data_IF_433666728421
#
_entry.id   IF_433666728421
#
_cell.length_a   1.000
_cell.length_b   1.000
_cell.length_c   1.000
_cell.angle_alpha   90.00
_cell.angle_beta   90.00
_cell.angle_gamma   90.00
#
_symmetry.space_group_name_H-M   'P 1'
#
loop_
_entity.id
_entity.type
_entity.pdbx_description
1 polymer ?
#
# COMPACT_ATOMS: atom_id res chain seq x y z
N UNK A 1 2.50 -8.60 -22.48
CA UNK A 1 3.22 -7.96 -21.10
C UNK A 1 2.76 -7.21 -20.23
N UNK A 2 2.71 -6.85 -19.01
CA UNK A 2 2.03 -5.95 -18.26
C UNK A 2 2.97 -5.13 -17.56
N UNK A 3 3.87 -4.46 -18.66
CA UNK A 3 5.44 -4.14 -17.46
C UNK A 3 4.64 -3.00 -16.44
N UNK A 4 3.97 -2.27 -16.24
CA UNK A 4 3.11 -1.29 -15.42
C UNK A 4 2.76 -2.12 -14.03
N UNK A 5 2.71 -3.29 -14.25
CA UNK A 5 2.36 -3.86 -12.77
C UNK A 5 3.27 -5.11 -11.71
N UNK A 6 4.86 -4.36 -12.44
CA UNK A 6 5.88 -5.44 -11.87
C UNK A 6 5.85 -4.19 -10.20
N UNK A 7 5.77 -5.07 -9.12
CA UNK A 7 5.67 -4.49 -7.87
C UNK A 7 7.42 -4.05 -7.54
N UNK A 8 8.19 -2.78 -7.37
CA UNK A 8 8.73 -2.57 -6.70
C UNK A 8 9.03 -2.05 -5.08
N UNK A 9 10.35 -3.14 -4.50
CA UNK A 9 9.95 -2.25 -3.49
C UNK A 9 10.28 -1.15 -2.69
N UNK A 10 11.07 -0.09 -3.71
CA UNK A 10 11.87 1.00 -3.69
C UNK A 10 10.66 2.17 -4.44
N UNK A 11 9.87 1.53 -4.83
CA UNK A 11 8.64 2.15 -5.14
C UNK A 11 7.21 1.73 -5.72
N UNK A 12 6.68 1.05 -4.43
CA UNK A 12 5.36 0.50 -4.67
C UNK A 12 4.49 1.80 -5.58
N UNK A 13 4.02 0.88 -6.01
CA UNK A 13 2.48 0.92 -6.74
C UNK A 13 1.39 0.95 -5.54
N UNK A 14 1.73 1.93 -4.92
CA UNK A 14 0.28 2.04 -3.44
C UNK A 14 -1.32 1.64 -4.09
N UNK A 15 -1.56 2.89 -5.14
CA UNK A 15 -2.74 2.37 -5.39
C UNK A 15 -3.06 1.12 -5.90
N UNK A 16 -2.49 0.24 -6.57
CA UNK A 16 -2.65 -0.78 -6.93
C UNK A 16 -2.38 -1.87 -5.95
N UNK A 17 -1.50 -1.81 -5.24
CA UNK A 17 -2.22 -2.60 -3.25
C UNK A 17 -3.03 -2.02 -3.02
N UNK A 18 -3.98 -1.08 -3.16
CA UNK A 18 -4.96 -0.69 -1.96
C UNK A 18 -6.12 -1.40 -3.24
N UNK A 19 -6.23 -1.29 -4.63
CA UNK A 19 -6.86 -2.10 -5.16
C UNK A 19 -7.07 -3.55 -5.22
N UNK A 20 -6.25 -4.13 -5.16
CA UNK A 20 -6.51 -5.63 -4.40
C UNK A 20 -7.03 -5.74 -3.12
N UNK A 21 -6.89 -5.11 -2.16
CA UNK A 21 -7.98 -5.27 -1.12
C UNK A 21 -9.60 -4.96 -1.26
N UNK A 22 -9.47 -3.71 -2.27
CA UNK A 22 -10.76 -3.22 -2.57
C UNK A 22 -11.65 -2.77 -1.20
N UNK A 23 -10.29 -1.46 -1.10
CA UNK A 23 -11.12 -0.62 -0.18
C UNK A 23 -10.62 0.84 -0.17
N UNK A 24 -11.43 1.93 -0.10
CA UNK A 24 -11.29 3.29 -0.30
C UNK A 24 -9.76 3.49 0.47
N UNK A 25 -9.67 4.73 0.00
CA UNK A 25 -8.28 5.17 0.59
C UNK A 25 -8.32 5.28 1.89
N UNK A 26 -9.62 5.69 2.77
CA UNK A 26 -9.56 5.77 4.24
C UNK A 26 -9.53 4.81 5.02
N UNK A 27 -10.14 3.85 4.53
CA UNK A 27 -10.15 2.35 5.10
C UNK A 27 -8.86 1.52 4.65
N UNK A 28 -8.46 1.57 3.78
CA UNK A 28 -6.72 1.18 3.28
C UNK A 28 -5.88 2.23 4.21
N UNK A 29 -5.72 3.49 4.53
CA UNK A 29 -5.45 4.23 5.29
C UNK A 29 -5.04 3.89 7.20
N UNK A 30 -6.46 3.03 7.61
CA UNK A 30 -6.60 2.90 8.82
C UNK A 30 -5.73 1.45 9.13
N UNK A 31 -6.21 0.82 7.98
CA UNK A 31 -5.75 -0.70 7.84
C UNK A 31 -4.01 -0.96 8.23
N UNK A 32 -3.56 0.25 7.09
CA UNK A 32 -2.18 0.76 7.54
C UNK A 32 -1.80 1.25 8.51
N UNK A 33 -2.65 2.13 9.40
CA UNK A 33 -2.45 2.34 10.48
C UNK A 33 -1.60 4.81 9.78
N UNK A 34 -2.03 4.79 9.05
CA UNK A 34 -0.99 5.99 8.41
C UNK A 34 -2.77 7.21 8.29
N UNK A 35 -2.38 8.64 8.04
CA UNK A 35 -3.46 8.79 7.84
C UNK A 35 -3.89 8.78 5.97
N UNK A 36 -4.96 9.45 6.02
CA UNK A 36 -5.32 9.41 4.55
C UNK A 36 -4.95 10.22 3.66
N UNK A 37 -4.37 11.17 4.46
CA UNK A 37 -3.37 12.02 3.32
C UNK A 37 -2.33 11.70 2.83
N UNK A 38 -1.80 11.34 4.06
CA UNK A 38 -0.38 10.02 3.66
C UNK A 38 -0.51 9.30 2.34
N UNK A 39 -1.70 8.83 2.46
CA UNK A 39 -1.79 8.02 1.87
C UNK A 39 -2.09 8.25 0.02
N UNK A 40 -3.03 9.31 0.40
CA UNK A 40 -3.36 10.06 -1.20
C UNK A 40 -2.08 10.57 -1.85
N UNK A 41 -1.14 11.12 -0.72
CA UNK A 41 0.19 12.07 -1.48
C UNK A 41 0.58 10.50 -1.70
N UNK A 42 0.82 9.49 -1.71
CA UNK A 42 2.01 7.86 -1.78
C UNK A 42 1.21 8.08 -3.09
N UNK A 43 -0.40 7.67 -3.53
CA UNK A 43 -1.05 7.75 -4.57
C UNK A 43 -0.56 8.40 -5.93
N UNK A 44 -0.49 9.73 -5.16
CA UNK A 44 -0.46 10.91 -6.55
C UNK A 44 1.21 10.92 -6.98
N UNK A 45 2.12 10.07 -5.80
CA UNK A 45 3.54 10.70 -6.59
C UNK A 45 4.35 11.60 -5.87
N UNK A 46 3.40 12.35 -5.06
CA UNK A 46 3.85 13.87 -4.39
C UNK A 46 5.13 13.43 -3.02
N UNK A 47 4.74 12.07 -2.21
CA UNK A 47 5.65 11.18 -1.46
C UNK A 47 5.43 10.25 -1.60
N UNK A 48 6.85 9.66 -1.16
CA UNK A 48 7.36 8.07 -1.47
C UNK A 48 7.03 7.35 -0.26
N UNK A 49 6.28 6.08 -0.04
CA UNK A 49 6.21 5.56 1.11
C UNK A 49 8.30 4.91 1.71
N UNK A 50 8.98 5.44 2.93
CA UNK A 50 10.21 5.09 3.26
C UNK A 50 10.38 4.29 4.44
N UNK A 51 11.31 3.74 4.79
CA UNK A 51 11.84 2.78 5.79
C UNK A 51 10.73 1.94 6.25
N UNK A 52 10.26 1.66 7.52
CA UNK A 52 9.52 0.81 7.38
C UNK A 52 8.16 0.51 6.67
N UNK A 53 7.61 1.93 6.03
CA UNK A 53 6.41 1.96 5.26
C UNK A 53 6.42 1.04 3.88
N UNK A 54 7.91 0.74 3.37
CA UNK A 54 8.03 0.28 1.96
C UNK A 54 8.18 -1.03 2.65
N UNK A 55 8.77 -1.92 3.91
CA UNK A 55 8.45 -3.08 4.31
C UNK A 55 7.09 -3.20 4.01
N UNK A 56 6.13 -2.97 4.50
CA UNK A 56 4.51 -2.80 4.86
C UNK A 56 3.85 -3.29 3.80
N UNK A 57 4.05 -2.31 2.91
CA UNK A 57 3.74 -2.10 1.62
C UNK A 57 4.10 -3.09 0.95
N UNK A 58 5.25 -3.82 0.72
CA UNK A 58 5.78 -4.57 0.31
C UNK A 58 5.14 -6.35 0.65
N UNK A 59 4.81 -6.78 2.27
CA UNK A 59 4.37 -7.38 3.02
C UNK A 59 3.02 -6.90 2.45
N UNK A 60 2.16 -6.30 2.15
CA UNK A 60 0.38 -5.87 1.94
C UNK A 60 0.15 -6.43 0.97
N UNK A 61 1.15 -6.24 -0.09
CA UNK A 61 1.49 -6.65 -1.46
C UNK A 61 1.44 -8.35 -1.97
N UNK A 62 2.42 -8.90 -1.15
CA UNK A 62 2.43 -10.58 -1.06
C UNK A 62 1.80 -11.22 -0.55
N UNK A 63 1.74 -10.55 0.83
CA UNK A 63 0.85 -11.66 1.90
C UNK A 63 -0.47 -10.74 2.28
N UNK A 64 -1.36 -10.33 1.41
CA UNK A 64 -2.68 -9.48 2.48
C UNK A 64 -3.06 -10.53 3.44
N UNK A 65 -2.83 -11.60 3.44
CA UNK A 65 -3.44 -12.68 4.39
C UNK A 65 -2.55 -12.09 5.72
N UNK A 66 -1.67 -11.42 6.32
CA UNK A 66 -0.90 -11.27 7.30
C UNK A 66 -0.78 -10.06 7.65
N UNK A 67 -1.26 -8.95 6.36
CA UNK A 67 -2.12 -7.59 7.20
C UNK A 67 -3.56 -7.86 7.43
N UNK A 68 -4.04 -8.37 7.24
CA UNK A 68 -6.01 -9.05 7.43
C UNK A 68 -5.80 -9.75 8.69
N UNK A 69 -4.79 -10.64 9.12
CA UNK A 69 -4.90 -11.16 10.14
C UNK A 69 -4.83 -10.46 11.80
N UNK A 70 -3.45 -9.52 11.01
CA UNK A 70 -3.04 -8.77 12.12
C UNK A 70 -4.18 -7.85 12.99
N UNK A 71 -4.90 -7.48 11.97
CA UNK A 71 -6.02 -6.27 12.37
C UNK A 71 -7.22 -6.61 13.07
N UNK A 72 -7.27 -8.41 13.18
CA UNK A 72 -8.86 -8.59 13.87
C UNK A 72 -8.22 -8.15 15.20
#
# INVERSE_FOLDING_TARGET
LAPGRSFDIDNPDVKAIREQYGLSQDKFAQLLGISAATLRNWEQGRRHPEGPARILLSVAAKHPEAILDTVH
#
